data_IF_444921239079
#
_entry.id   IF_444921239079
#
_cell.length_a   1.000
_cell.length_b   1.000
_cell.length_c   1.000
_cell.angle_alpha   90.00
_cell.angle_beta   90.00
_cell.angle_gamma   90.00
#
_symmetry.space_group_name_H-M   'P 1'
#
loop_
_entity.id
_entity.type
_entity.pdbx_description
1 polymer ?
#
# COMPACT_ATOMS: atom_id res chain seq x y z
N UNK A 1 41.87 9.11 19.05
CA UNK A 1 40.67 9.83 18.49
C UNK A 1 40.51 9.30 17.32
N UNK A 2 39.10 8.65 17.67
CA UNK A 2 38.79 8.19 16.11
C UNK A 2 38.30 9.25 14.78
N UNK A 3 38.50 9.15 13.98
CA UNK A 3 38.08 10.25 13.39
C UNK A 3 36.30 10.57 12.86
N UNK A 4 36.07 11.83 12.62
CA UNK A 4 35.18 12.03 12.36
C UNK A 4 34.47 11.29 11.66
N UNK A 5 34.56 10.78 10.31
CA UNK A 5 34.22 9.33 9.57
C UNK A 5 33.83 8.32 10.58
N UNK A 6 35.21 7.38 10.91
CA UNK A 6 34.47 6.10 11.73
C UNK A 6 33.76 6.47 12.78
N UNK A 7 33.23 7.99 13.40
CA UNK A 7 32.08 8.18 14.14
C UNK A 7 30.87 8.31 13.48
N UNK A 8 30.52 8.76 11.76
CA UNK A 8 29.71 8.68 11.21
C UNK A 8 29.20 7.36 10.80
N UNK A 9 30.42 6.47 10.02
CA UNK A 9 30.27 5.32 9.37
C UNK A 9 29.93 4.49 11.21
N UNK A 10 30.32 4.38 12.50
CA UNK A 10 29.52 3.86 13.10
C UNK A 10 27.55 4.24 13.77
N UNK A 11 27.91 5.15 14.10
CA UNK A 11 26.52 5.84 14.20
C UNK A 11 25.43 5.24 12.92
N UNK A 12 26.16 5.72 11.28
CA UNK A 12 24.90 4.39 10.61
C UNK A 12 24.57 3.25 10.34
N UNK A 13 25.69 2.27 10.88
CA UNK A 13 25.65 1.23 10.87
C UNK A 13 24.41 0.52 12.53
N UNK A 14 24.27 1.46 12.56
CA UNK A 14 23.25 1.31 13.88
C UNK A 14 21.68 1.66 13.67
N UNK A 15 21.47 3.16 12.56
CA UNK A 15 20.38 3.49 12.06
C UNK A 15 19.55 2.07 11.44
N UNK A 16 18.29 1.85 11.83
CA UNK A 16 17.27 1.26 10.87
C UNK A 16 16.68 2.25 9.97
N UNK A 17 16.25 2.06 9.04
CA UNK A 17 15.52 2.50 8.47
C UNK A 17 14.20 2.32 8.67
N UNK A 18 12.83 3.05 9.36
CA UNK A 18 11.87 2.79 9.70
C UNK A 18 10.99 1.15 9.23
N UNK A 19 10.28 0.15 9.69
CA UNK A 19 9.81 -0.39 8.64
C UNK A 19 8.23 0.14 8.25
N UNK A 20 8.47 0.95 7.60
CA UNK A 20 7.27 1.59 6.79
C UNK A 20 6.61 0.60 6.21
N UNK A 21 5.13 0.57 6.26
CA UNK A 21 4.74 -0.64 5.34
C UNK A 21 5.20 -0.23 3.89
N UNK A 22 5.49 -1.93 3.13
CA UNK A 22 5.79 -1.46 1.86
C UNK A 22 4.05 -1.08 1.16
N UNK A 23 4.56 0.15 0.72
CA UNK A 23 3.52 0.44 -0.86
C UNK A 23 3.41 -0.44 -1.56
N UNK A 24 2.60 -1.04 -2.12
CA UNK A 24 2.44 -1.63 -3.23
C UNK A 24 1.19 -1.04 -4.52
N UNK A 25 2.06 -0.57 -5.60
CA UNK A 25 1.17 0.08 -6.68
C UNK A 25 0.54 -1.11 -7.49
N UNK A 26 -0.98 -0.74 -7.42
CA UNK A 26 -1.66 -2.06 -8.42
C UNK A 26 -2.35 -1.34 -9.82
N UNK A 27 -1.92 -1.52 -10.74
CA UNK A 27 -2.29 -0.78 -11.96
C UNK A 27 -2.66 -1.59 -12.82
N UNK A 28 -3.04 -2.90 -12.97
CA UNK A 28 -3.38 -3.90 -14.21
C UNK A 28 -4.23 -4.98 -13.07
N UNK A 29 -4.87 -5.52 -14.58
CA UNK A 29 -6.05 -6.81 -13.62
C UNK A 29 -4.99 -7.63 -13.30
N UNK A 30 -3.44 -8.13 -13.22
CA UNK A 30 -3.14 -9.33 -12.50
C UNK A 30 -2.87 -9.09 -11.23
N UNK A 31 -2.70 -7.72 -11.22
CA UNK A 31 -2.05 -6.91 -9.76
C UNK A 31 -2.98 -7.32 -8.92
N UNK A 32 -4.65 -6.54 -9.84
CA UNK A 32 -5.98 -6.68 -8.86
C UNK A 32 -5.93 -8.42 -8.55
N UNK A 33 -5.80 -9.37 -8.90
CA UNK A 33 -6.35 -10.46 -8.84
C UNK A 33 -5.69 -10.88 -7.63
N UNK A 34 -4.10 -10.66 -7.59
CA UNK A 34 -3.02 -10.69 -6.55
C UNK A 34 -3.21 -10.29 -5.40
N UNK A 35 -3.63 -8.94 -5.12
CA UNK A 35 -4.45 -7.86 -4.32
C UNK A 35 -5.65 -8.79 -3.63
N UNK A 36 -6.56 -9.22 -4.73
CA UNK A 36 -7.99 -9.61 -3.64
C UNK A 36 -7.38 -10.58 -3.20
N UNK A 37 -6.58 -11.99 -3.53
CA UNK A 37 -6.06 -13.09 -3.31
C UNK A 37 -5.61 -13.02 -1.64
N UNK A 38 -4.77 -11.89 -1.78
CA UNK A 38 -4.24 -11.76 -0.25
C UNK A 38 -5.07 -10.74 0.52
N UNK A 39 -6.37 -10.65 0.56
CA UNK A 39 -7.54 -10.21 1.34
C UNK A 39 -8.11 -11.03 1.84
N UNK A 40 -7.93 -12.43 0.99
CA UNK A 40 -9.00 -13.61 1.42
C UNK A 40 -8.92 -13.85 3.39
N UNK A 41 -9.73 -13.94 3.71
CA UNK A 41 -9.34 -15.00 4.92
C UNK A 41 -9.13 -13.70 5.97
N UNK A 42 -9.66 -12.54 6.12
CA UNK A 42 -9.29 -11.88 7.32
C UNK A 42 -9.93 -12.17 8.44
N UNK A 43 -9.57 -12.13 10.09
CA UNK A 43 -10.20 -12.06 10.44
C UNK A 43 -11.53 -10.75 10.84
N UNK A 44 -12.86 -11.16 10.90
CA UNK A 44 -14.34 -9.85 10.73
C UNK A 44 -13.82 -9.33 12.15
N UNK A 45 -13.28 -9.96 12.87
CA UNK A 45 -13.11 -9.05 14.46
C UNK A 45 -11.90 -9.54 15.00
N UNK A 46 -11.27 -7.87 15.21
CA UNK A 46 -11.60 -6.38 14.76
C UNK A 46 -11.67 -6.68 13.44
N UNK A 47 -12.11 -5.04 12.83
CA UNK A 47 -12.18 -4.85 11.40
C UNK A 47 -10.79 -4.92 11.12
N UNK A 48 -10.06 -5.69 10.16
CA UNK A 48 -8.41 -5.96 9.46
C UNK A 48 -8.17 -5.12 8.47
N UNK A 49 -9.34 -4.46 7.62
CA UNK A 49 -9.33 -4.18 5.93
C UNK A 49 -9.90 -2.55 6.13
N UNK A 50 -9.30 -1.73 5.69
CA UNK A 50 -9.27 -0.37 5.58
C UNK A 50 -9.45 0.42 4.30
N UNK A 51 -10.71 0.93 3.79
CA UNK A 51 -10.48 1.62 2.06
C UNK A 51 -10.40 2.79 2.63
N UNK A 52 -10.18 3.58 1.41
CA UNK A 52 -10.11 5.02 1.25
C UNK A 52 -10.37 5.22 -0.14
N UNK A 53 -10.84 5.90 -0.60
CA UNK A 53 -11.08 6.51 -2.06
C UNK A 53 -11.49 7.74 -2.70
N UNK A 54 -10.83 7.88 -3.92
CA UNK A 54 -10.74 9.32 -4.28
C UNK A 54 -10.77 9.73 -5.85
N UNK A 55 -11.51 10.74 -6.20
CA UNK A 55 -11.73 10.49 -7.41
C UNK A 55 -13.22 11.87 -7.91
N UNK A 56 -13.57 11.85 -8.66
CA UNK A 56 -14.70 12.76 -9.00
C UNK A 56 -16.16 12.48 -8.66
N UNK A 57 -16.81 13.12 -7.93
CA UNK A 57 -18.07 13.18 -7.88
C UNK A 57 -18.75 11.67 -7.20
N UNK A 58 -17.66 11.16 -6.21
CA UNK A 58 -17.80 10.03 -5.44
C UNK A 58 -18.73 9.60 -5.31
N UNK A 59 -19.63 7.72 -5.63
CA UNK A 59 -20.93 7.65 -5.31
C UNK A 59 -21.30 7.23 -6.50
N UNK A 60 -22.68 7.10 -6.63
CA UNK A 60 -23.29 6.43 -7.69
C UNK A 60 -23.13 6.98 -9.81
N UNK A 61 -22.70 8.27 -9.48
CA UNK A 61 -22.09 8.91 -10.20
C UNK A 61 -21.24 9.91 -11.05
N UNK A 62 -20.25 9.18 -9.72
CA UNK A 62 -18.71 9.68 -9.94
C UNK A 62 -17.85 8.24 -10.94
N UNK A 63 -16.87 8.70 -10.58
CA UNK A 63 -15.46 7.63 -10.73
C UNK A 63 -14.38 7.64 -9.92
N UNK A 64 -14.23 6.56 -9.41
CA UNK A 64 -13.17 6.31 -8.58
C UNK A 64 -11.95 6.78 -9.29
N UNK A 65 -10.85 7.38 -8.83
CA UNK A 65 -9.21 7.72 -9.59
C UNK A 65 -8.52 6.98 -8.97
N UNK A 66 -8.43 6.60 -7.54
CA UNK A 66 -7.34 6.14 -6.97
C UNK A 66 -8.51 5.53 -5.60
N UNK A 67 -7.90 4.02 -5.25
CA UNK A 67 -8.72 3.10 -4.03
C UNK A 67 -7.26 3.15 -2.72
N UNK A 68 -6.75 3.40 -1.92
CA UNK A 68 -6.05 2.87 -0.69
C UNK A 68 -6.75 1.59 -0.06
N UNK A 69 -6.18 0.72 0.00
CA UNK A 69 -6.42 -0.65 0.67
C UNK A 69 -5.40 -0.79 2.14
N UNK A 70 -5.54 -0.28 3.28
CA UNK A 70 -4.50 -0.89 4.50
C UNK A 70 -4.66 -2.18 5.15
N UNK A 71 -4.06 -3.37 5.41
CA UNK A 71 -4.24 -4.20 5.68
C UNK A 71 -3.76 -5.01 7.32
N UNK A 72 -4.34 -4.54 8.15
CA UNK A 72 -3.84 -4.44 9.65
C UNK A 72 -2.76 -6.20 9.97
N UNK A 73 -3.11 -6.83 9.77
CA UNK A 73 -2.85 -8.29 10.03
C UNK A 73 -1.33 -8.11 9.54
N UNK A 74 -1.08 -7.87 8.66
CA UNK A 74 0.38 -7.32 7.91
C UNK A 74 1.12 -5.82 8.03
N UNK A 75 -0.18 -5.04 8.64
CA UNK A 75 0.42 -3.96 8.33
C UNK A 75 1.29 -3.30 6.68
N UNK A 76 0.24 -3.33 5.66
CA UNK A 76 0.81 -3.07 4.48
C UNK A 76 0.06 -2.14 3.66
N UNK A 77 -0.01 -1.40 2.61
CA UNK A 77 -0.54 -0.66 1.92
C UNK A 77 -1.01 -0.83 0.32
N UNK A 78 -1.78 -0.80 -0.33
CA UNK A 78 -2.04 -0.63 -1.66
C UNK A 78 -2.54 0.31 -2.17
N UNK A 79 -2.23 0.30 -3.25
CA UNK A 79 -2.68 1.94 -4.40
C UNK A 79 -3.06 1.46 -5.36
N UNK A 80 -4.33 1.29 -5.62
CA UNK A 80 -4.95 1.11 -6.36
C UNK A 80 -4.64 2.60 -7.55
N UNK A 81 -4.53 2.37 -8.89
CA UNK A 81 -5.00 3.68 -9.79
C UNK A 81 -5.78 3.35 -10.71
N UNK A 82 -6.79 3.88 -11.18
CA UNK A 82 -7.98 3.65 -12.50
C UNK A 82 -6.77 3.63 -13.36
N UNK A 83 -6.35 2.52 -14.48
CA UNK A 83 -5.64 2.79 -15.97
C UNK A 83 -7.23 3.40 -16.82
N UNK A 84 -6.84 4.38 -17.19
CA UNK A 84 -8.10 4.89 -18.84
C UNK A 84 -7.68 3.69 -19.99
N UNK A 85 -9.23 2.52 -20.19
CA UNK A 85 -8.77 2.20 -21.41
C UNK A 85 -8.66 0.54 -20.81
N UNK A 86 -8.65 -0.07 -19.34
CA UNK A 86 -9.02 -1.33 -19.07
C UNK A 86 -10.44 -1.58 -19.59
N UNK A 87 -10.70 -2.05 -20.67
CA UNK A 87 -11.40 -3.10 -20.71
C UNK A 87 -11.39 -4.67 -20.45
N UNK A 88 -12.18 -5.04 -19.14
CA UNK A 88 -12.52 -6.09 -18.95
C UNK A 88 -13.19 -6.97 -19.80
N UNK A 89 -12.33 -8.81 -19.99
CA UNK A 89 -13.15 -9.20 -20.95
C UNK A 89 -14.56 -10.07 -20.50
#
# INVERSE_FOLDING_TARGET
>A
MASNLDTVTQRLSTVKLEDKPAIIFVNNATAIGQLVDSLNGPPAVPPSIFIDLEGVNLSRHGTISIMQVYYLPTKWMSVFQRLEGMVVP
#
